data_IF_309591587550
#
_entry.id   IF_309591587550
#
_cell.length_a   1.000
_cell.length_b   1.000
_cell.length_c   1.000
_cell.angle_alpha   90.00
_cell.angle_beta   90.00
_cell.angle_gamma   90.00
#
_symmetry.space_group_name_H-M   'P 1'
#
loop_
_entity.id
_entity.type
_entity.pdbx_description
1 polymer ?
#
# COMPACT_ATOMS: atom_id res chain seq x y z
N UNK A 1 -41.38 20.39 -1.53
CA UNK A 1 -40.77 19.57 -2.12
C UNK A 1 -39.08 20.13 -2.62
N UNK A 2 -38.66 20.89 -1.72
CA UNK A 2 -37.39 21.63 -1.57
C UNK A 2 -36.55 21.06 -0.75
N UNK A 3 -36.88 20.27 0.48
CA UNK A 3 -35.77 19.53 1.57
C UNK A 3 -35.44 19.09 1.60
N UNK A 4 -35.50 17.95 0.04
CA UNK A 4 -35.29 16.44 -0.01
C UNK A 4 -33.71 16.44 -0.93
N UNK A 5 -33.74 17.80 -1.34
CA UNK A 5 -32.53 17.56 -2.55
C UNK A 5 -31.20 18.43 -1.83
N UNK A 6 -31.58 18.83 -0.77
CA UNK A 6 -30.17 19.67 -0.34
C UNK A 6 -29.13 18.44 0.33
N UNK A 7 -29.90 17.62 1.27
CA UNK A 7 -28.88 16.33 1.45
C UNK A 7 -28.04 15.90 0.80
N UNK A 8 -28.74 15.04 -0.35
CA UNK A 8 -27.64 14.46 -1.60
C UNK A 8 -27.02 15.48 -1.77
N UNK A 9 -27.25 16.79 -2.42
CA UNK A 9 -26.30 17.82 -3.09
C UNK A 9 -25.14 17.89 -1.77
N UNK A 10 -25.47 17.84 -0.71
CA UNK A 10 -24.48 18.07 0.73
C UNK A 10 -23.16 17.08 0.25
N UNK A 11 -23.63 15.84 0.46
CA UNK A 11 -22.89 15.06 0.32
C UNK A 11 -21.87 14.58 -0.62
N UNK A 12 -22.82 15.11 -2.19
CA UNK A 12 -22.06 14.99 -3.56
C UNK A 12 -20.85 16.22 -3.00
N UNK A 13 -21.38 17.43 -2.88
CA UNK A 13 -20.26 17.90 -2.79
C UNK A 13 -18.89 17.57 -2.04
N UNK A 14 -19.34 17.25 -0.67
CA UNK A 14 -18.52 17.16 0.54
C UNK A 14 -17.82 15.44 -0.27
N UNK A 15 -17.85 14.56 -0.64
CA UNK A 15 -17.00 13.75 -1.32
C UNK A 15 -16.55 14.00 -2.86
N UNK A 16 -16.73 15.43 -3.59
CA UNK A 16 -16.04 15.99 -4.36
C UNK A 16 -15.26 16.71 -3.90
N UNK A 17 -14.70 17.55 -2.73
CA UNK A 17 -14.11 18.00 -1.80
C UNK A 17 -13.25 17.62 -1.61
N UNK A 18 -13.33 15.89 -1.14
CA UNK A 18 -12.84 14.71 -0.72
C UNK A 18 -11.27 14.65 -1.52
N UNK A 19 -12.19 14.35 -2.81
CA UNK A 19 -11.67 13.35 -3.89
C UNK A 19 -10.32 14.44 -4.82
N UNK A 20 -11.19 16.22 -4.60
CA UNK A 20 -10.09 16.40 -4.74
C UNK A 20 -8.94 17.18 -4.20
N UNK A 21 -9.50 16.84 -2.66
CA UNK A 21 -8.16 16.39 -1.64
C UNK A 21 -6.86 15.44 -2.26
N UNK A 22 -7.28 14.24 -2.80
CA UNK A 22 -6.69 13.78 -3.43
C UNK A 22 -5.78 14.04 -4.58
N UNK A 23 -6.32 14.95 -5.42
CA UNK A 23 -5.10 15.30 -5.98
C UNK A 23 -3.62 15.67 -6.11
N UNK A 24 -3.40 16.37 -4.63
CA UNK A 24 -2.04 16.43 -4.25
C UNK A 24 -1.31 15.55 -3.98
N UNK A 25 -2.31 14.23 -3.70
CA UNK A 25 -1.36 13.06 -3.74
C UNK A 25 -0.96 12.29 -4.71
N UNK A 26 -1.45 13.04 -6.11
CA UNK A 26 -1.25 12.03 -7.20
C UNK A 26 0.24 12.32 -8.03
N UNK A 27 0.75 13.37 -7.21
CA UNK A 27 2.18 14.10 -7.67
C UNK A 27 3.23 14.19 -6.50
N UNK A 28 2.65 13.32 -5.23
CA UNK A 28 3.19 13.13 -4.07
C UNK A 28 4.64 12.36 -4.23
N UNK A 29 5.47 12.73 -4.35
CA UNK A 29 7.18 12.09 -4.07
C UNK A 29 6.98 11.83 -2.27
N UNK A 30 5.92 10.71 -1.71
CA UNK A 30 5.92 10.47 -0.50
C UNK A 30 6.22 9.23 -0.58
N UNK A 31 6.43 8.13 0.78
CA UNK A 31 5.88 6.70 1.15
C UNK A 31 4.53 6.20 0.78
N UNK A 32 4.73 5.11 0.07
CA UNK A 32 3.07 4.29 0.17
C UNK A 32 2.28 4.43 1.08
N UNK A 33 3.25 4.23 2.24
CA UNK A 33 2.41 4.32 3.63
C UNK A 33 1.87 5.17 4.20
N UNK A 34 2.50 6.44 3.72
CA UNK A 34 2.00 7.70 4.33
C UNK A 34 0.64 8.23 2.87
N UNK A 35 0.75 7.69 1.77
CA UNK A 35 -0.28 8.02 0.72
C UNK A 35 -1.75 7.19 1.17
N UNK A 36 -0.88 5.86 1.86
CA UNK A 36 -2.56 4.89 2.10
C UNK A 36 -3.29 5.64 3.19
N UNK A 37 -2.25 5.75 4.18
CA UNK A 37 -3.04 6.64 5.92
C UNK A 37 -3.46 7.85 5.07
N UNK A 38 -3.39 8.63 4.33
CA UNK A 38 -3.76 10.26 4.22
C UNK A 38 -4.86 9.75 3.13
N UNK A 39 -4.89 8.40 2.12
CA UNK A 39 -6.70 8.03 1.64
C UNK A 39 -7.75 8.41 2.85
N UNK A 40 -7.04 7.11 3.80
CA UNK A 40 -8.00 6.63 4.59
C UNK A 40 -8.48 7.80 5.77
N UNK A 41 -7.64 8.92 6.07
CA UNK A 41 -7.98 10.08 6.88
C UNK A 41 -8.98 11.13 5.81
N UNK A 42 -8.69 11.07 4.39
CA UNK A 42 -9.62 11.82 3.75
C UNK A 42 -10.51 11.21 3.69
N UNK A 43 -10.81 9.76 3.26
CA UNK A 43 -12.16 9.06 3.03
C UNK A 43 -12.80 9.33 4.50
N UNK A 44 -12.56 10.03 5.54
CA UNK A 44 -13.47 9.86 6.79
C UNK A 44 -14.32 11.20 6.15
N UNK A 45 -13.90 12.43 6.45
CA UNK A 45 -14.18 13.41 5.70
C UNK A 45 -15.18 13.61 4.02
N UNK A 46 -15.33 11.81 3.46
CA UNK A 46 -15.91 12.39 1.95
C UNK A 46 -17.22 11.46 2.03
N UNK A 47 -17.60 11.41 3.50
CA UNK A 47 -19.03 10.62 3.99
C UNK A 47 -19.42 11.22 5.01
N UNK A 48 -20.59 11.24 5.55
CA UNK A 48 -21.43 11.64 6.57
C UNK A 48 -21.42 10.07 6.94
N UNK A 49 -21.33 10.20 8.24
CA UNK A 49 -20.98 9.28 9.60
C UNK A 49 -20.33 8.30 9.52
N UNK A 50 -18.64 8.44 8.52
CA UNK A 50 -17.91 7.80 9.03
C UNK A 50 -16.93 7.81 10.26
N UNK A 51 -17.21 6.96 10.58
CA UNK A 51 -16.70 7.06 11.93
C UNK A 51 -15.14 6.76 12.63
N UNK A 52 -14.57 5.38 11.45
CA UNK A 52 -12.95 4.75 10.94
C UNK A 52 -13.02 4.45 9.49
N UNK A 53 -12.68 4.44 9.38
CA UNK A 53 -11.77 3.43 8.09
C UNK A 53 -10.66 3.00 8.03
N UNK A 54 -10.91 1.78 7.25
CA UNK A 54 -9.86 1.20 7.15
C UNK A 54 -9.21 0.84 5.66
N UNK A 55 -8.23 0.53 4.94
CA UNK A 55 -7.58 0.10 3.97
C UNK A 55 -6.92 -0.76 4.11
N UNK A 56 -7.57 -1.95 2.85
CA UNK A 56 -7.22 -3.39 3.53
C UNK A 56 -6.75 -3.71 1.80
N UNK A 57 -5.06 -4.48 2.10
CA UNK A 57 -4.48 -4.47 0.59
C UNK A 57 -4.24 -6.07 0.55
N UNK A 58 -4.84 -6.75 -0.29
CA UNK A 58 -4.75 -8.16 -0.63
C UNK A 58 -3.49 -8.65 -1.13
N UNK A 59 -2.50 -9.64 -0.63
CA UNK A 59 -1.53 -10.24 -1.16
C UNK A 59 -1.72 -11.56 -1.46
N UNK A 60 -2.55 -12.09 -2.48
CA UNK A 60 -3.46 -13.56 -2.66
C UNK A 60 -1.97 -14.21 -1.95
N UNK A 61 -2.65 -15.52 -1.41
CA UNK A 61 -3.74 -15.77 -0.28
C UNK A 61 -4.22 -14.55 0.89
N UNK A 62 -2.82 -13.42 0.90
CA UNK A 62 -3.04 -13.06 2.06
C UNK A 62 -4.04 -11.86 2.38
N UNK A 63 -4.31 -11.21 3.35
CA UNK A 63 -5.30 -9.77 3.60
C UNK A 63 -4.16 -8.97 4.82
N UNK A 64 -4.08 -7.74 4.67
CA UNK A 64 -3.55 -7.10 5.17
C UNK A 64 -4.05 -5.78 5.52
N UNK A 65 -4.52 -4.99 6.64
CA UNK A 65 -4.74 -3.70 6.87
C UNK A 65 -3.26 -2.65 6.52
N UNK A 66 -3.60 -1.84 5.57
CA UNK A 66 -2.17 -0.97 5.35
C UNK A 66 -2.50 -0.12 5.97
N UNK A 67 -3.70 0.75 6.11
CA UNK A 67 -3.80 1.94 6.97
C UNK A 67 -5.17 1.57 7.32
N UNK A 68 -5.50 2.31 8.95
CA UNK A 68 -6.57 2.38 10.16
C UNK A 68 -6.55 3.46 10.54
N UNK A 69 -7.97 4.77 10.59
CA UNK A 69 -7.95 5.48 11.21
C UNK A 69 -8.36 5.58 13.19
N UNK A 70 -9.12 4.46 13.32
CA UNK A 70 -8.74 4.24 14.46
C UNK A 70 -8.75 2.20 14.54
N UNK A 71 -8.14 2.19 16.36
CA UNK A 71 -8.01 0.72 16.46
C UNK A 71 -9.36 -0.30 15.99
N UNK A 72 -10.62 0.47 16.66
CA UNK A 72 -11.55 -0.38 16.37
C UNK A 72 -11.89 -1.03 14.80
N UNK A 73 -11.38 -0.05 13.65
CA UNK A 73 -11.15 -0.59 12.25
C UNK A 73 -10.19 -1.51 12.07
N UNK A 74 -9.19 -1.87 12.85
CA UNK A 74 -8.00 -3.04 12.42
C UNK A 74 -8.89 -4.08 13.45
N UNK A 75 -9.44 -3.99 14.10
CA UNK A 75 -9.91 -5.18 15.00
C UNK A 75 -10.54 -6.06 13.96
N UNK A 76 -11.63 -4.84 13.47
CA UNK A 76 -12.38 -5.64 12.76
C UNK A 76 -11.93 -6.29 10.94
N UNK A 77 -11.50 -5.51 10.64
CA UNK A 77 -10.37 -6.21 9.65
C UNK A 77 -9.94 -7.03 9.95
N UNK A 78 -9.38 -7.18 11.59
CA UNK A 78 -8.06 -8.89 11.53
C UNK A 78 -9.44 -10.01 11.64
N UNK A 79 -10.77 -9.71 11.97
CA UNK A 79 -11.98 -10.74 12.45
C UNK A 79 -12.21 -11.49 11.40
N UNK A 80 -12.49 -10.57 9.84
CA UNK A 80 -12.63 -10.63 8.69
C UNK A 80 -11.75 -11.58 7.97
N UNK A 81 -10.08 -11.21 8.02
CA UNK A 81 -9.12 -11.93 7.71
C UNK A 81 -9.37 -13.44 8.59
N UNK A 82 -9.10 -13.67 9.72
CA UNK A 82 -9.26 -15.03 10.16
C UNK A 82 -10.47 -15.33 9.98
N UNK A 83 -11.60 -15.55 9.63
CA UNK A 83 -12.65 -15.93 9.42
C UNK A 83 -12.75 -16.14 8.05
N UNK A 84 -11.86 -15.39 6.98
CA UNK A 84 -11.86 -15.78 5.69
C UNK A 84 -13.07 -15.34 5.08
N UNK A 85 -13.81 -14.19 5.84
CA UNK A 85 -15.06 -13.65 5.47
C UNK A 85 -15.65 -12.17 6.18
N UNK A 86 -16.21 -11.57 5.33
CA UNK A 86 -16.46 -10.70 5.88
C UNK A 86 -16.83 -8.99 4.47
N UNK A 87 -17.37 -8.14 5.03
CA UNK A 87 -17.84 -7.30 3.84
C UNK A 87 -16.66 -6.75 3.15
N UNK A 88 -15.41 -6.86 3.67
CA UNK A 88 -14.38 -6.25 2.94
C UNK A 88 -13.52 -7.52 1.93
N UNK A 89 -13.51 -8.37 2.21
CA UNK A 89 -13.20 -9.49 1.85
C UNK A 89 -14.03 -9.51 0.45
N UNK A 90 -15.38 -9.64 0.95
CA UNK A 90 -16.54 -9.76 -0.31
C UNK A 90 -16.62 -9.11 -1.32
N UNK A 91 -16.72 -7.34 -1.04
CA UNK A 91 -16.76 -6.33 -1.96
C UNK A 91 -15.17 -6.36 -2.94
N UNK A 92 -13.91 -6.54 -2.41
CA UNK A 92 -12.86 -7.30 -3.26
C UNK A 92 -12.98 -8.51 -4.21
N UNK A 93 -13.51 -9.51 -3.76
CA UNK A 93 -14.07 -10.26 -5.09
C UNK A 93 -14.95 -10.37 -5.41
N UNK A 94 -16.39 -9.46 -5.46
CA UNK A 94 -17.26 -8.96 -6.22
C UNK A 94 -17.26 -8.11 -7.12
N UNK A 95 -15.84 -6.96 -6.72
CA UNK A 95 -15.58 -5.80 -7.00
C UNK A 95 -17.02 -5.20 -7.35
N UNK A 96 -17.40 -4.91 -6.30
CA UNK A 96 -18.86 -4.46 -5.89
C UNK A 96 -18.84 -3.49 -4.71
N UNK A 97 -19.49 -2.77 -4.51
CA UNK A 97 -19.87 -2.06 -2.93
C UNK A 97 -20.46 -3.18 -2.27
N UNK A 98 -20.12 -3.44 -1.26
CA UNK A 98 -21.04 -4.02 0.01
C UNK A 98 -21.22 -3.00 0.94
N UNK A 99 -22.61 -3.20 1.68
CA UNK A 99 -23.01 -2.68 2.73
C UNK A 99 -23.81 -3.65 3.68
N UNK A 100 -23.35 -3.80 5.32
CA UNK A 100 -23.35 -4.21 5.76
C UNK A 100 -24.36 -3.57 7.10
N UNK A 101 -25.67 -3.50 7.23
CA UNK A 101 -26.76 -3.25 8.59
C UNK A 101 -26.21 -4.30 9.33
N UNK A 102 -25.23 -4.12 10.71
CA UNK A 102 -24.75 -5.34 11.64
C UNK A 102 -26.06 -5.99 12.54
N UNK A 103 -27.11 -5.15 12.96
CA UNK A 103 -28.68 -6.11 12.82
C UNK A 103 -28.79 -7.31 11.92
N UNK A 104 -28.69 -6.69 10.82
CA UNK A 104 -29.34 -7.74 9.45
C UNK A 104 -28.57 -8.61 9.09
N UNK A 105 -27.16 -8.64 9.34
CA UNK A 105 -26.02 -9.06 9.02
C UNK A 105 -25.15 -10.79 9.15
N UNK A 106 -26.21 -10.78 10.51
CA UNK A 106 -25.40 -12.08 11.31
C UNK A 106 -25.32 -13.48 10.45
N UNK A 107 -26.29 -13.51 9.60
CA UNK A 107 -26.35 -14.68 8.34
C UNK A 107 -25.43 -14.86 8.11
N UNK A 108 -24.63 -13.69 7.24
CA UNK A 108 -23.91 -13.74 5.98
C UNK A 108 -22.85 -13.67 7.05
N UNK A 109 -22.05 -13.17 7.98
CA UNK A 109 -20.76 -12.82 8.62
C UNK A 109 -20.90 -12.74 10.02
N UNK A 110 -21.24 -13.85 10.80
CA UNK A 110 -21.43 -13.92 11.82
C UNK A 110 -20.47 -12.75 12.66
N UNK A 111 -18.72 -14.14 12.37
CA UNK A 111 -17.63 -13.31 13.09
C UNK A 111 -17.25 -11.72 13.38
N UNK A 112 -17.52 -11.58 11.69
CA UNK A 112 -17.23 -9.89 11.81
C UNK A 112 -19.05 -8.90 12.81
N UNK A 113 -20.20 -9.27 12.66
CA UNK A 113 -21.29 -9.09 12.98
C UNK A 113 -21.29 -8.89 15.29
N UNK A 114 -20.55 -10.28 15.70
CA UNK A 114 -19.94 -10.41 16.58
C UNK A 114 -18.95 -8.98 17.15
N UNK A 115 -17.96 -9.12 16.48
CA UNK A 115 -16.73 -8.32 16.68
C UNK A 115 -17.39 -6.50 16.72
N UNK A 116 -18.03 -6.35 15.29
CA UNK A 116 -18.88 -4.98 14.93
C UNK A 116 -19.83 -4.94 16.22
N UNK A 117 -20.70 -5.73 17.18
CA UNK A 117 -21.25 -5.06 17.85
C UNK A 117 -20.53 -5.06 19.37
N UNK A 118 -19.47 -5.85 19.71
CA UNK A 118 -17.87 -5.00 20.94
C UNK A 118 -17.71 -3.83 20.44
N UNK A 119 -17.10 -2.94 19.34
CA UNK A 119 -16.80 -2.20 19.39
C UNK A 119 -17.36 -1.35 18.87
N UNK A 120 -19.25 -1.66 19.41
CA UNK A 120 -20.27 -0.32 18.75
C UNK A 120 -20.64 0.18 17.45
N UNK A 121 -20.04 -0.42 16.65
CA UNK A 121 -20.02 -0.47 14.76
C UNK A 121 -21.68 -1.52 14.69
N UNK A 122 -22.18 0.03 14.02
CA UNK A 122 -23.87 -0.33 13.58
C UNK A 122 -24.02 -0.72 12.22
N UNK A 123 -23.08 -0.04 11.59
CA UNK A 123 -23.20 -0.22 9.82
C UNK A 123 -21.70 -0.46 9.07
N UNK A 124 -21.23 -0.78 8.08
CA UNK A 124 -20.21 -0.78 7.09
C UNK A 124 -20.34 -0.69 5.81
N UNK A 125 -19.34 -0.10 5.24
CA UNK A 125 -19.43 0.07 3.30
C UNK A 125 -18.04 -0.09 3.48
N UNK A 126 -18.10 -1.66 2.94
CA UNK A 126 -16.73 -1.41 1.92
C UNK A 126 -16.96 -1.52 0.97
N UNK A 127 -15.76 -1.19 -0.01
CA UNK A 127 -15.82 -0.32 -1.88
C UNK A 127 -14.06 -1.04 -2.03
N UNK A 128 -14.61 -1.64 -3.16
CA UNK A 128 -13.02 -1.85 -3.76
C UNK A 128 -11.94 -0.89 -4.23
N UNK A 129 -11.08 -1.29 -4.10
CA UNK A 129 -9.72 -0.33 -4.59
C UNK A 129 -9.01 -0.77 -5.59
N UNK A 130 -9.81 -0.53 -6.68
CA UNK A 130 -9.47 -0.52 -8.33
C UNK A 130 -8.23 0.40 -8.92
N UNK A 131 -6.87 -0.78 -9.32
CA UNK A 131 -5.73 0.13 -9.81
C UNK A 131 -6.02 -0.29 -11.40
N UNK A 132 -5.96 1.20 -12.21
CA UNK A 132 -5.83 1.04 -13.66
C UNK A 132 -6.90 1.94 -14.13
N UNK A 133 -6.62 1.88 -15.78
CA UNK A 133 -7.43 3.26 -16.41
C UNK A 133 -8.92 2.52 -17.01
N UNK A 134 -9.95 3.64 -17.23
CA UNK A 134 -11.10 3.67 -17.91
C UNK A 134 -11.10 1.96 -18.92
N UNK A 135 -9.85 1.89 -19.55
CA UNK A 135 -9.56 1.12 -20.48
C UNK A 135 -8.81 0.04 -20.84
N UNK A 136 -8.13 -0.20 -19.21
CA UNK A 136 -7.07 -1.36 -19.11
C UNK A 136 -7.85 -2.55 -18.03
N UNK A 137 -7.73 -3.25 -17.97
CA UNK A 137 -7.82 -4.06 -16.96
C UNK A 137 -7.86 -3.57 -15.86
N UNK A 138 -8.88 -3.53 -15.15
CA UNK A 138 -8.69 -2.75 -13.58
C UNK A 138 -7.71 -4.07 -12.23
N UNK A 139 -7.05 -3.78 -11.89
CA UNK A 139 -6.18 -4.63 -10.90
C UNK A 139 -7.01 -4.11 -9.70
N UNK A 140 -7.00 -5.42 -9.05
CA UNK A 140 -7.75 -4.76 -8.05
C UNK A 140 -6.39 -5.41 -6.77
N UNK A 141 -6.69 -4.12 -6.07
CA UNK A 141 -5.90 -3.79 -4.62
C UNK A 141 -5.85 -4.31 -3.31
N UNK A 142 -7.14 -3.95 -3.25
CA UNK A 142 -8.15 -4.61 -2.05
C UNK A 142 -9.25 -3.94 -1.95
N UNK A 143 -9.64 -3.25 -0.51
CA UNK A 143 -10.65 -2.90 -0.21
C UNK A 143 -10.58 -1.45 0.62
N UNK A 144 -11.42 -0.25 0.59
CA UNK A 144 -11.87 0.89 1.44
C UNK A 144 -13.01 0.25 2.42
N UNK A 145 -12.90 0.22 3.37
CA UNK A 145 -14.11 -0.38 4.78
C UNK A 145 -14.40 1.32 5.10
N UNK A 146 -14.90 1.01 5.25
CA UNK A 146 -15.62 2.51 6.27
C UNK A 146 -16.68 2.10 7.50
N UNK A 147 -16.36 2.46 8.31
CA UNK A 147 -17.04 1.74 9.50
C UNK A 147 -18.49 2.97 10.19
N UNK A 148 -19.36 3.31 10.42
CA UNK A 148 -20.37 3.76 11.66
C UNK A 148 -20.90 3.16 12.60
N UNK A 149 -21.07 4.02 13.61
CA UNK A 149 -21.49 3.53 15.20
C UNK A 149 -23.50 3.71 15.07
N UNK A 150 -23.85 4.33 13.61
CA UNK A 150 -24.95 4.93 13.04
C UNK A 150 -25.97 4.01 12.37
N UNK A 151 -26.83 3.20 12.98
CA UNK A 151 -27.02 1.91 12.19
C UNK A 151 -27.65 1.99 10.72
N UNK A 152 -28.18 3.57 10.49
CA UNK A 152 -28.52 3.92 9.43
C UNK A 152 -27.53 4.53 8.23
N UNK A 153 -26.72 4.49 8.46
CA UNK A 153 -25.56 5.04 7.53
C UNK A 153 -25.23 4.16 6.39
N UNK A 154 -24.91 4.94 5.48
CA UNK A 154 -24.44 3.91 3.88
C UNK A 154 -25.58 3.56 3.08
N UNK A 155 -26.37 4.86 2.71
CA UNK A 155 -27.38 4.13 2.03
C UNK A 155 -26.41 3.64 0.45
N UNK A 156 -27.31 3.64 -0.62
CA UNK A 156 -26.91 3.19 -2.23
C UNK A 156 -25.72 4.67 -2.88
N UNK A 157 -26.63 5.61 -2.52
CA UNK A 157 -25.91 6.91 -2.93
C UNK A 157 -24.73 7.03 -2.58
N UNK A 158 -24.72 6.81 -0.67
CA UNK A 158 -22.78 6.83 -0.22
C UNK A 158 -22.41 5.92 -0.81
N UNK A 159 -22.95 4.69 -1.30
CA UNK A 159 -22.02 3.75 -2.00
C UNK A 159 -21.45 4.38 -3.57
N UNK A 160 -22.54 4.62 -3.99
CA UNK A 160 -21.88 5.27 -5.02
C UNK A 160 -21.09 6.06 -5.17
N UNK A 161 -20.77 7.17 -4.66
CA UNK A 161 -20.11 8.56 -4.25
C UNK A 161 -18.92 7.79 -3.18
N UNK A 162 -19.03 6.48 -3.02
CA UNK A 162 -17.46 5.77 -2.46
C UNK A 162 -17.08 5.38 -3.57
N UNK A 163 -18.02 4.59 -4.23
CA UNK A 163 -17.51 3.76 -5.30
C UNK A 163 -16.32 5.08 -6.81
N UNK A 164 -16.75 6.46 -6.61
CA UNK A 164 -15.98 7.66 -7.42
C UNK A 164 -14.94 7.89 -6.47
N UNK A 165 -14.80 7.89 -5.30
CA UNK A 165 -13.53 8.26 -4.08
C UNK A 165 -12.84 7.21 -4.37
N UNK A 166 -13.21 5.59 -4.54
CA UNK A 166 -12.61 4.90 -4.34
C UNK A 166 -11.12 4.52 -5.64
N UNK A 167 -12.15 5.42 -7.12
CA UNK A 167 -10.96 4.96 -8.25
C UNK A 167 -9.91 6.48 -8.25
N UNK A 168 -10.15 7.67 -7.17
CA UNK A 168 -9.22 8.77 -7.08
C UNK A 168 -8.30 8.19 -6.63
N UNK A 169 -8.63 7.67 -5.24
CA UNK A 169 -7.71 6.77 -4.27
C UNK A 169 -7.05 5.84 -4.75
N UNK A 170 -7.25 4.32 -5.44
CA UNK A 170 -6.36 3.52 -6.61
C UNK A 170 -5.53 4.36 -6.89
N UNK A 171 -5.99 5.04 -7.68
CA UNK A 171 -4.95 6.02 -8.20
C UNK A 171 -3.95 6.75 -7.90
N UNK A 172 -3.89 7.81 -6.96
CA UNK A 172 -2.84 7.95 -5.41
C UNK A 172 -2.06 6.77 -5.67
N UNK A 173 -2.67 5.83 -4.44
CA UNK A 173 -1.95 4.48 -4.34
C UNK A 173 -0.92 4.28 -5.58
N UNK A 174 -1.50 3.78 -6.70
CA UNK A 174 -0.82 3.22 -7.87
C UNK A 174 0.52 4.35 -7.97
N UNK A 175 -0.09 5.14 -8.33
CA UNK A 175 1.42 6.51 -8.46
C UNK A 175 2.43 6.35 -7.54
N UNK A 176 1.84 6.48 -6.06
CA UNK A 176 2.94 5.92 -5.25
C UNK A 176 3.61 5.15 -5.26
N UNK A 177 3.32 3.85 -5.65
CA UNK A 177 3.65 2.83 -5.64
C UNK A 177 4.59 2.32 -6.83
N UNK A 178 4.18 3.06 -7.77
CA UNK A 178 5.36 3.20 -9.24
C UNK A 178 6.51 4.14 -8.83
N UNK A 179 6.28 5.21 -7.87
CA UNK A 179 6.76 6.49 -7.79
C UNK A 179 8.08 5.27 -6.56
N UNK A 180 7.62 4.98 -5.48
CA UNK A 180 8.89 4.11 -5.19
C UNK A 180 9.33 2.91 -5.25
N UNK A 181 8.97 2.10 -6.25
CA UNK A 181 9.66 1.48 -7.14
C UNK A 181 10.50 1.99 -7.64
N UNK A 182 10.07 2.91 -8.68
CA UNK A 182 10.93 3.46 -9.36
C UNK A 182 12.57 3.75 -8.60
N UNK A 183 12.09 4.86 -6.99
CA UNK A 183 13.35 4.85 -6.25
C UNK A 183 14.48 3.81 -5.84
N UNK A 184 13.55 2.60 -5.64
CA UNK A 184 13.98 1.64 -4.79
C UNK A 184 15.03 0.78 -5.93
N UNK A 185 14.66 0.92 -7.79
CA UNK A 185 15.19 0.41 -8.67
C UNK A 185 16.64 1.18 -9.08
N UNK A 186 16.08 2.60 -8.86
CA UNK A 186 17.52 3.53 -8.88
C UNK A 186 18.65 3.75 -8.17
N UNK A 187 18.19 3.04 -6.59
CA UNK A 187 18.84 3.06 -5.63
C UNK A 187 19.79 1.80 -5.45
N UNK A 188 19.18 0.65 -6.10
CA UNK A 188 19.94 -0.86 -6.31
C UNK A 188 21.07 -0.63 -7.28
N UNK A 189 20.71 0.46 -8.39
CA UNK A 189 21.49 0.22 -9.43
C UNK A 189 22.85 1.30 -9.23
N UNK A 190 22.33 2.56 -8.45
CA UNK A 190 23.81 2.82 -7.99
C UNK A 190 24.60 2.08 -7.14
N UNK A 191 24.12 1.35 -6.36
CA UNK A 191 24.66 0.79 -5.38
C UNK A 191 25.33 -0.40 -6.40
N UNK A 192 24.92 -0.94 -7.52
CA UNK A 192 25.76 -1.92 -8.70
C UNK A 192 27.15 -1.12 -9.27
N UNK A 193 26.30 0.04 -9.68
CA UNK A 193 27.55 1.05 -10.15
C UNK A 193 28.59 1.16 -9.07
N UNK A 194 28.68 1.39 -7.96
CA UNK A 194 29.21 1.65 -7.05
C UNK A 194 30.26 0.84 -6.73
N UNK A 195 29.32 -1.05 -6.67
CA UNK A 195 30.00 -2.00 -6.39
C UNK A 195 30.96 -2.34 -7.61
N UNK A 196 30.80 -2.10 -8.49
CA UNK A 196 31.17 -2.47 -9.47
C UNK A 196 32.66 -1.68 -10.04
N UNK A 197 32.43 -0.32 -9.66
CA UNK A 197 33.94 0.27 -9.81
C UNK A 197 34.91 -0.08 -8.32
N UNK A 198 34.40 -0.55 -7.09
CA UNK A 198 35.49 -0.66 -6.42
C UNK A 198 36.20 -1.98 -6.89
N UNK A 199 35.31 -3.12 -7.29
CA UNK A 199 35.77 -4.68 -7.90
C UNK A 199 36.93 -4.02 -8.88
N UNK A 200 36.47 -3.10 -9.50
CA UNK A 200 37.36 -2.54 -11.08
C UNK A 200 38.67 -1.89 -10.34
N UNK A 201 38.77 -1.16 -9.54
CA UNK A 201 39.78 -0.50 -8.79
C UNK A 201 40.60 -1.58 -8.21
N UNK A 202 39.62 -2.64 -7.31
CA UNK A 202 40.65 -3.52 -6.70
C UNK A 202 41.69 -4.51 -7.86
N UNK A 203 40.79 -4.95 -8.90
CA UNK A 203 41.13 -5.46 -9.79
C UNK A 203 42.49 -4.93 -10.71
N UNK A 204 42.77 -3.77 -11.03
CA UNK A 204 43.15 -3.04 -11.57
C UNK A 204 44.63 -2.88 -10.76
N UNK A 205 44.55 -2.79 -9.42
CA UNK A 205 45.41 -2.55 -8.03
C UNK A 205 46.29 -4.15 -8.45
N UNK A 206 45.41 -5.49 -8.19
CA UNK A 206 45.42 -6.65 -8.25
C UNK A 206 46.65 -6.66 -9.22
N UNK A 207 46.55 -6.66 -10.64
CA UNK A 207 46.86 -6.56 -12.03
C UNK A 207 48.66 -5.76 -11.41
N UNK A 208 48.43 -4.56 -11.24
CA UNK A 208 49.70 -3.48 -11.02
C UNK A 208 50.61 -4.49 -9.96
N UNK A 209 50.60 -4.89 -8.82
CA UNK A 209 50.60 -5.60 -8.18
C UNK A 209 51.41 -7.02 -8.09
N UNK A 210 50.47 -7.99 -9.10
CA UNK A 210 51.07 -9.14 -8.93
C UNK A 210 51.30 -9.49 -11.01
N UNK A 211 51.01 -8.48 -11.56
CA UNK A 211 51.67 -9.02 -13.52
C UNK A 211 50.37 -9.75 -14.05
N UNK A 212 49.04 -10.00 -12.96
CA UNK A 212 48.39 -11.18 -13.55
C UNK A 212 47.30 -10.64 -14.38
N UNK A 213 46.52 -11.50 -15.33
CA UNK A 213 45.29 -10.86 -16.15
C UNK A 213 44.39 -10.52 -15.54
N UNK A 214 43.02 -10.07 -16.18
CA UNK A 214 42.21 -9.44 -15.59
C UNK A 214 41.56 -10.15 -15.28
N UNK A 215 41.44 -11.41 -15.45
CA UNK A 215 39.99 -12.87 -15.37
C UNK A 215 40.86 -13.20 -13.57
N UNK A 216 42.39 -13.33 -13.87
CA UNK A 216 42.63 -14.29 -12.68
C UNK A 216 42.52 -12.80 -11.37
N UNK A 217 42.77 -11.49 -11.59
CA UNK A 217 42.76 -10.78 -11.02
C UNK A 217 41.19 -10.46 -9.73
N UNK A 218 40.26 -10.73 -11.03
CA UNK A 218 38.51 -11.20 -10.35
C UNK A 218 38.68 -12.45 -9.89
N UNK A 219 39.04 -13.89 -9.97
CA UNK A 219 39.18 -15.06 -9.88
C UNK A 219 39.57 -14.87 -8.03
N UNK A 220 41.21 -13.97 -7.80
CA UNK A 220 41.43 -14.10 -6.60
C UNK A 220 40.54 -12.98 -5.77
N UNK A 221 39.67 -12.32 -6.01
CA UNK A 221 38.81 -11.63 -4.96
C UNK A 221 37.43 -12.77 -4.99
N UNK A 222 37.30 -13.38 -5.78
CA UNK A 222 35.70 -14.41 -5.72
C UNK A 222 36.36 -15.45 -4.33
N UNK A 223 37.77 -15.79 -4.69
CA UNK A 223 38.29 -17.03 -4.14
C UNK A 223 38.46 -16.38 -2.32
N UNK A 224 38.15 -15.17 -2.11
CA UNK A 224 38.97 -14.86 -1.13
C UNK A 224 36.92 -14.60 -0.57
N UNK A 225 36.09 -13.75 -1.19
CA UNK A 225 34.95 -13.24 -0.70
C UNK A 225 34.52 -15.09 -0.26
N UNK A 226 34.26 -16.12 -1.15
CA UNK A 226 33.62 -17.56 -0.90
C UNK A 226 34.58 -18.09 0.44
N UNK A 227 36.22 -17.70 0.56
CA UNK A 227 36.57 -18.07 1.68
C UNK A 227 36.03 -17.24 2.90
N UNK A 228 35.78 -16.14 2.64
CA UNK A 228 35.85 -15.66 4.34
C UNK A 228 33.69 -14.90 3.98
N UNK A 229 33.48 -15.82 3.70
CA UNK A 229 31.95 -15.73 3.18
C UNK A 229 31.10 -14.61 3.13
N UNK A 230 32.13 -13.37 2.55
CA UNK A 230 31.43 -12.24 2.81
C UNK A 230 31.54 -11.31 1.00
N UNK A 231 30.92 -10.37 0.89
CA UNK A 231 30.42 -9.92 -0.42
C UNK A 231 32.23 -9.51 -1.47
N UNK A 232 32.48 -9.69 -2.69
CA UNK A 232 33.35 -9.43 -3.36
C UNK A 232 33.70 -8.29 -3.25
N UNK A 233 32.53 -7.47 -3.34
CA UNK A 233 32.73 -5.98 -3.03
C UNK A 233 33.39 -5.76 -1.69
N UNK A 234 32.86 -5.67 -0.99
CA UNK A 234 33.54 -5.62 0.74
C UNK A 234 35.32 -6.06 0.41
N UNK A 235 35.82 -7.72 0.03
CA UNK A 235 37.00 -8.10 -0.36
C UNK A 235 37.62 -6.89 -1.15
N UNK A 236 37.20 -6.12 -2.47
CA UNK A 236 37.64 -5.25 -3.14
C UNK A 236 37.73 -3.85 -1.92
N UNK A 237 36.79 -3.28 -1.41
CA UNK A 237 37.15 -2.11 -0.47
C UNK A 237 38.18 -2.28 0.65
N UNK A 238 38.41 -3.63 0.90
CA UNK A 238 39.43 -3.66 2.23
C UNK A 238 40.58 -3.70 1.29
N UNK A 239 40.68 -4.09 0.28
CA UNK A 239 41.88 -4.32 -0.36
C UNK A 239 42.49 -3.07 -0.44
N UNK A 240 41.55 -2.13 -1.22
CA UNK A 240 42.15 -0.67 -1.75
C UNK A 240 42.17 -0.05 -0.43
N UNK A 241 41.63 -0.21 1.09
CA UNK A 241 42.08 0.65 1.78
C UNK A 241 43.35 0.03 2.74
N UNK A 242 43.65 -0.86 2.78
CA UNK A 242 45.07 -1.71 2.93
C UNK A 242 46.25 -1.34 1.92
N UNK A 243 46.13 -0.76 0.93
CA UNK A 243 46.67 -0.01 0.03
C UNK A 243 47.27 1.18 0.17
N UNK A 244 45.94 1.51 0.31
CA UNK A 244 45.97 3.35 0.68
C UNK A 244 46.78 3.35 1.68
N UNK A 245 46.71 2.66 3.18
CA UNK A 245 47.78 2.83 4.62
C UNK A 245 49.04 2.16 4.18
N UNK A 246 49.76 1.54 3.11
CA UNK A 246 51.11 0.87 2.98
C UNK A 246 51.73 2.06 2.06
N UNK A 247 50.95 2.92 1.76
CA UNK A 247 51.66 4.62 0.85
C UNK A 247 51.97 6.00 1.63
#
# INVERSE_FOLDING_TARGET
MSVDLLAPLARLVTTAAAIEGLRDLFAAEEPLDDIVARVAETAVAAIPYADAVSITVLSWPDARTAAATHEQALELDLHQYASGRGPCLEAAWQRTPVRAAIGEAHHRWPEFVEAAQRVGIRASLSVPLLIGGITEEQELVGSLNIYSDTASAFDPFDAALMRLYSVAAGQAISNASRWQHSRETVTQLEKALLSRSDIDMAKGALIALHGCEPGEAFARLVDESQRRNIKVRDVAVELLARLKSSL
#
